data_IF_023937493536
#
_entry.id   IF_023937493536
#
_cell.length_a   1.000
_cell.length_b   1.000
_cell.length_c   1.000
_cell.angle_alpha   90.00
_cell.angle_beta   90.00
_cell.angle_gamma   90.00
#
_symmetry.space_group_name_H-M   'P 1'
#
loop_
_entity.id
_entity.type
_entity.pdbx_description
1 polymer ?
#
# COMPACT_ATOMS: atom_id res chain seq x y z
N UNK A 1 5.42 -28.72 -12.00
CA UNK A 1 4.37 -27.88 -12.39
C UNK A 1 5.03 -26.43 -12.76
N UNK A 2 4.98 -26.12 -13.98
CA UNK A 2 4.98 -24.60 -14.71
C UNK A 2 4.69 -23.90 -13.90
N UNK A 3 5.39 -22.33 -13.67
CA UNK A 3 4.52 -20.99 -13.08
C UNK A 3 4.48 -20.68 -14.31
N UNK A 4 2.85 -20.27 -14.01
CA UNK A 4 1.72 -19.43 -14.96
C UNK A 4 3.14 -18.17 -15.20
N UNK A 5 2.97 -17.64 -14.09
CA UNK A 5 4.21 -16.20 -14.00
C UNK A 5 5.36 -16.63 -14.01
N UNK A 6 6.38 -15.88 -15.14
CA UNK A 6 7.45 -15.70 -15.16
C UNK A 6 8.23 -15.06 -13.80
N UNK A 7 9.39 -15.01 -12.56
CA UNK A 7 9.43 -14.65 -11.56
C UNK A 7 9.77 -13.42 -11.87
N UNK A 8 8.99 -12.08 -11.50
CA UNK A 8 8.79 -11.09 -11.99
C UNK A 8 9.28 -10.12 -10.54
N UNK A 9 10.35 -8.98 -10.95
CA UNK A 9 10.98 -8.47 -9.83
C UNK A 9 9.72 -8.04 -8.60
N UNK A 10 10.76 -7.03 -8.14
CA UNK A 10 10.14 -6.12 -6.67
C UNK A 10 8.64 -5.73 -7.20
N UNK A 11 7.66 -5.85 -6.06
CA UNK A 11 6.40 -5.32 -6.19
C UNK A 11 6.62 -3.66 -6.34
N UNK A 12 7.74 -3.32 -5.82
CA UNK A 12 7.90 -1.83 -5.78
C UNK A 12 8.27 -1.16 -7.40
N UNK A 13 8.35 -2.16 -8.24
CA UNK A 13 8.61 -1.69 -9.77
C UNK A 13 7.42 -2.04 -10.43
N UNK A 14 6.09 -2.29 -9.86
CA UNK A 14 4.81 -2.84 -10.24
C UNK A 14 4.40 -1.35 -10.72
N UNK A 15 3.69 -0.96 -12.03
CA UNK A 15 3.14 0.71 -12.36
C UNK A 15 2.17 0.58 -11.56
N UNK A 16 1.11 -0.31 -11.12
CA UNK A 16 0.22 -0.50 -10.08
C UNK A 16 0.59 0.36 -8.61
N UNK A 17 1.19 -0.58 -8.03
CA UNK A 17 1.85 -0.08 -6.93
C UNK A 17 2.67 1.45 -7.06
N UNK A 18 3.32 1.54 -7.89
CA UNK A 18 3.64 3.07 -8.27
C UNK A 18 2.52 4.09 -7.92
N UNK A 19 1.70 3.85 -8.69
CA UNK A 19 0.18 4.59 -8.56
C UNK A 19 -0.43 4.51 -7.58
N UNK A 20 -0.62 3.75 -6.95
CA UNK A 20 -0.66 3.45 -5.59
C UNK A 20 -0.50 4.39 -4.27
N UNK A 21 0.61 4.36 -4.53
CA UNK A 21 1.80 5.57 -3.80
C UNK A 21 0.74 6.62 -4.08
N UNK A 22 1.32 7.01 -5.19
CA UNK A 22 1.16 8.76 -5.95
C UNK A 22 -0.73 8.72 -5.24
N UNK A 23 -1.56 7.95 -5.20
CA UNK A 23 -2.98 7.76 -4.76
C UNK A 23 -3.01 7.72 -3.14
N UNK A 24 -2.31 7.39 -2.81
CA UNK A 24 -2.33 7.79 -1.28
C UNK A 24 -1.31 8.78 -1.37
N UNK A 25 -0.51 10.02 -1.54
CA UNK A 25 0.34 11.06 -1.29
C UNK A 25 -1.30 12.04 -1.44
N UNK A 26 -1.98 11.87 -2.88
CA UNK A 26 -2.94 12.84 -3.03
C UNK A 26 -4.15 12.81 -2.26
N UNK A 27 -4.42 11.48 -1.50
CA UNK A 27 -5.41 11.11 -0.27
C UNK A 27 -5.25 12.04 0.67
N UNK A 28 -4.30 11.75 1.20
CA UNK A 28 -2.98 12.42 2.58
C UNK A 28 -3.31 14.30 2.30
N UNK A 29 -2.65 14.49 0.90
CA UNK A 29 -2.80 16.01 0.69
C UNK A 29 -3.92 16.36 0.81
N UNK A 30 -4.92 15.91 0.46
CA UNK A 30 -6.33 15.90 0.11
C UNK A 30 -7.40 16.37 1.17
N UNK A 31 -7.06 15.22 2.10
CA UNK A 31 -7.79 15.21 3.50
C UNK A 31 -6.94 16.08 4.57
N UNK A 32 -6.30 16.19 4.34
CA UNK A 32 -5.18 17.44 5.74
C UNK A 32 -5.48 18.99 4.51
N UNK A 33 -5.91 19.43 3.38
CA UNK A 33 -6.13 20.73 2.79
C UNK A 33 -7.43 21.15 3.14
N UNK A 34 -8.49 20.08 2.78
CA UNK A 34 -9.84 20.05 2.62
C UNK A 34 -10.71 19.56 3.81
N UNK A 35 -10.85 18.62 4.57
CA UNK A 35 -11.30 18.16 5.69
C UNK A 35 -10.67 18.64 6.99
N UNK A 36 -11.75 18.82 7.37
CA UNK A 36 -11.45 18.72 9.78
C UNK A 36 -11.00 17.62 9.85
N UNK A 37 -9.79 17.54 10.73
CA UNK A 37 -9.35 15.99 11.29
C UNK A 37 -9.45 16.14 12.17
N UNK A 38 -10.77 16.21 12.56
CA UNK A 38 -11.86 15.65 13.28
C UNK A 38 -12.95 14.81 12.74
N UNK A 39 -13.06 14.50 11.49
CA UNK A 39 -13.50 13.57 10.98
C UNK A 39 -13.05 12.02 10.51
N UNK A 40 -13.97 11.44 11.04
CA UNK A 40 -13.53 9.89 11.01
C UNK A 40 -13.51 9.65 9.30
N UNK A 41 -13.96 10.66 8.42
CA UNK A 41 -13.83 9.90 7.17
C UNK A 41 -12.49 10.77 6.63
N UNK A 42 -11.81 10.88 7.25
CA UNK A 42 -10.13 11.53 6.95
C UNK A 42 -9.69 10.26 7.18
N UNK A 43 -9.65 9.65 8.35
CA UNK A 43 -8.61 8.61 8.78
C UNK A 43 -9.48 6.90 7.35
N UNK A 44 -10.90 6.99 7.54
CA UNK A 44 -10.85 5.82 6.57
C UNK A 44 -10.59 6.16 5.44
N UNK A 45 -10.41 7.29 4.82
CA UNK A 45 -10.09 7.63 3.62
C UNK A 45 -7.86 6.73 3.51
N UNK A 46 -7.59 7.61 4.03
CA UNK A 46 -6.23 7.54 4.42
C UNK A 46 -5.97 5.79 4.73
N UNK A 47 -6.38 5.17 5.55
CA UNK A 47 -6.35 4.21 6.18
C UNK A 47 -6.88 2.89 4.56
N UNK A 48 -7.73 3.46 3.83
CA UNK A 48 -8.86 2.84 2.46
C UNK A 48 -7.33 3.24 1.55
N UNK A 49 -6.72 4.22 1.29
CA UNK A 49 -5.49 4.29 0.52
C UNK A 49 -3.97 3.46 0.84
N UNK A 50 -4.06 3.71 1.95
CA UNK A 50 -2.78 3.00 2.63
C UNK A 50 -2.97 1.21 2.64
N UNK A 51 -4.18 0.78 2.41
CA UNK A 51 -4.28 -0.92 2.88
C UNK A 51 -4.51 -1.34 0.82
N UNK A 52 -4.80 -0.32 0.02
CA UNK A 52 -4.97 -0.44 -1.60
C UNK A 52 -3.14 -0.79 -2.28
N UNK A 53 -2.48 0.28 -1.55
CA UNK A 53 -1.05 -0.40 -1.96
C UNK A 53 -0.30 -1.73 -1.17
N UNK A 54 -0.99 -1.95 -0.05
CA UNK A 54 -0.81 -3.55 0.79
C UNK A 54 -1.19 -4.22 0.08
N UNK A 55 -2.31 -4.67 -0.18
CA UNK A 55 -2.90 -4.94 -1.11
C UNK A 55 -2.33 -6.11 -2.85
N UNK A 56 -1.44 -4.96 -3.08
CA UNK A 56 -0.88 -5.00 -4.18
C UNK A 56 0.47 -5.89 -4.50
N UNK A 57 1.27 -5.23 -3.25
CA UNK A 57 2.57 -5.87 -2.39
C UNK A 57 1.90 -7.69 -1.98
N UNK A 58 0.88 -7.53 -1.11
CA UNK A 58 0.92 -8.93 -0.66
C UNK A 58 0.26 -9.98 -2.03
N UNK A 59 -0.24 -9.64 -3.05
CA UNK A 59 -1.03 -10.14 -4.24
C UNK A 59 0.10 -10.22 -4.79
N UNK A 60 0.99 -9.67 -5.00
CA UNK A 60 2.61 -10.32 -5.80
C UNK A 60 3.06 -11.49 -4.76
N UNK A 61 3.32 -11.04 -3.93
CA UNK A 61 3.55 -12.22 -3.18
C UNK A 61 3.57 -13.45 -2.88
N UNK A 62 2.18 -13.51 -3.14
CA UNK A 62 1.03 -14.63 -3.01
C UNK A 62 1.10 -15.34 -4.32
N UNK A 63 1.02 -14.26 -5.17
CA UNK A 63 1.12 -15.02 -6.93
C UNK A 63 2.53 -15.54 -7.09
N UNK A 64 3.57 -15.52 -6.09
CA UNK A 64 4.72 -16.23 -6.45
C UNK A 64 4.79 -17.46 -5.92
N UNK A 65 3.93 -18.13 -4.91
CA UNK A 65 4.41 -19.41 -4.34
C UNK A 65 5.06 -19.27 -3.01
N UNK A 66 5.81 -17.56 -2.74
CA UNK A 66 6.43 -17.31 -1.68
C UNK A 66 5.43 -17.24 -0.24
N UNK A 67 5.55 -18.36 0.41
CA UNK A 67 5.34 -17.84 1.80
C UNK A 67 6.54 -16.72 2.44
N UNK A 68 6.42 -15.41 1.78
CA UNK A 68 7.61 -14.39 2.34
C UNK A 68 7.29 -14.35 3.63
N UNK A 69 8.08 -14.54 4.60
CA UNK A 69 8.14 -13.85 5.88
C UNK A 69 8.89 -12.33 5.28
N UNK A 70 8.26 -11.47 4.71
CA UNK A 70 8.66 -10.47 4.00
C UNK A 70 8.21 -9.61 4.65
N UNK A 71 8.87 -8.31 5.59
CA UNK A 71 8.77 -7.56 6.09
C UNK A 71 7.72 -6.78 6.30
N UNK A 72 6.62 -7.09 7.01
CA UNK A 72 5.32 -6.28 7.39
C UNK A 72 5.69 -5.21 8.44
N UNK A 73 7.37 -4.69 8.53
CA UNK A 73 7.97 -4.17 9.69
C UNK A 73 8.17 -2.60 9.20
N UNK A 74 8.47 -2.27 7.76
CA UNK A 74 8.73 -1.01 8.05
C UNK A 74 7.89 0.29 7.31
N UNK A 75 6.48 0.08 7.60
CA UNK A 75 5.41 0.65 7.52
C UNK A 75 4.88 1.22 9.47
N UNK A 76 4.92 0.40 9.63
CA UNK A 76 3.98 0.38 11.44
C UNK A 76 5.01 1.25 12.34
N UNK A 77 6.22 2.20 11.67
CA UNK A 77 7.18 2.93 12.42
C UNK A 77 6.53 4.57 12.29
N UNK A 78 5.48 4.81 10.88
CA UNK A 78 5.49 6.17 10.68
C UNK A 78 4.03 6.33 11.29
N UNK A 79 3.40 5.43 12.40
CA UNK A 79 2.68 5.88 12.54
C UNK A 79 1.97 5.95 14.18
N UNK A 80 3.38 6.50 14.63
CA UNK A 80 3.00 6.50 16.50
C UNK A 80 3.14 8.70 16.79
N UNK A 81 3.30 9.01 15.92
CA UNK A 81 2.86 10.48 15.59
C UNK A 81 2.54 11.53 14.26
N UNK A 82 1.17 11.45 15.09
CA UNK A 82 0.20 12.31 14.64
C UNK A 82 -0.78 12.37 15.31
#
# INVERSE_FOLDING_TARGET
MASLLRPSGDYRSLLSYRKAEQIYDLTYYFCKAYLSSRDRTVDQMVQAARSGKQNIAEGKEAGLGLHGNGNQADECSQSQSG
#
